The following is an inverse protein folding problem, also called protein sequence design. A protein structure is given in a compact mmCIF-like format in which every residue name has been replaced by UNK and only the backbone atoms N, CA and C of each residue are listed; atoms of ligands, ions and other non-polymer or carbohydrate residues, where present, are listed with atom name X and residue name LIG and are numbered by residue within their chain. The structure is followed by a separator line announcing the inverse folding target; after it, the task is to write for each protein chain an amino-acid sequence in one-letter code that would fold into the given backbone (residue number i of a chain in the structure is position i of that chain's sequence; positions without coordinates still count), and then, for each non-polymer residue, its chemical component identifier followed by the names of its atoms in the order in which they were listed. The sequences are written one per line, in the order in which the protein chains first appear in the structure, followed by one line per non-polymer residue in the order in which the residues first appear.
data_IF_313898051148
#
_entry.id   IF_313898051148
#
_cell.length_a   1.000
_cell.length_b   1.000
_cell.length_c   1.000
_cell.angle_alpha   90.00
_cell.angle_beta   90.00
_cell.angle_gamma   90.00
#
_symmetry.space_group_name_H-M   'P 1'
#
loop_
_entity.id
_entity.type
_entity.pdbx_description
1 polymer ?
#
# COMPACT_ATOMS: atom_id res chain seq x y z
N UNK A 1 0.00 9.32 16.10
CA UNK A 1 -1.07 8.71 15.15
C UNK A 1 -1.66 10.53 15.05
N UNK A 2 -1.21 11.10 14.12
CA UNK A 2 -1.96 12.44 13.67
C UNK A 2 -3.69 12.23 13.36
N UNK A 3 -4.10 12.65 15.08
CA UNK A 3 -5.89 12.28 14.99
C UNK A 3 -6.44 13.38 14.16
N UNK A 4 -6.89 13.37 12.95
CA UNK A 4 -7.68 14.39 12.20
C UNK A 4 -9.12 14.36 12.71
N UNK A 5 -9.66 15.39 13.10
CA UNK A 5 -11.07 15.21 13.01
C UNK A 5 -11.92 14.53 12.14
N UNK A 6 -13.01 13.68 12.64
CA UNK A 6 -14.38 12.88 11.44
C UNK A 6 -14.73 13.92 11.18
N UNK A 7 -15.29 14.81 11.58
CA UNK A 7 -15.61 16.10 10.82
C UNK A 7 -15.26 16.58 9.23
N UNK A 8 -14.16 16.31 9.38
CA UNK A 8 -12.96 16.95 8.02
C UNK A 8 -13.14 16.06 7.01
N UNK A 9 -13.26 14.21 7.57
CA UNK A 9 -12.90 13.28 6.66
C UNK A 9 -14.12 12.14 7.12
N UNK A 10 -15.24 12.38 6.85
CA UNK A 10 -16.26 11.49 6.58
C UNK A 10 -16.06 10.34 6.32
N UNK A 11 -16.90 9.47 7.03
CA UNK A 11 -16.89 7.95 6.76
C UNK A 11 -16.80 7.38 5.33
N UNK A 12 -17.83 7.94 4.57
CA UNK A 12 -18.39 8.09 3.30
C UNK A 12 -17.30 8.59 2.23
N UNK A 13 -16.11 9.14 2.65
CA UNK A 13 -15.52 9.79 1.86
C UNK A 13 -13.94 9.15 1.83
N UNK A 14 -13.27 9.39 1.38
CA UNK A 14 -11.41 9.14 1.51
C UNK A 14 -11.42 9.47 2.63
N UNK A 15 -10.04 9.31 3.51
CA UNK A 15 -9.53 9.16 4.42
C UNK A 15 -8.37 10.34 4.26
N UNK A 16 -7.80 11.22 5.66
CA UNK A 16 -6.83 11.56 4.84
C UNK A 16 -5.66 10.35 4.54
N UNK A 17 -5.54 9.49 5.23
CA UNK A 17 -4.69 8.35 4.90
C UNK A 17 -4.89 7.98 3.52
N UNK A 18 -6.16 8.03 2.66
CA UNK A 18 -6.11 7.65 1.17
C UNK A 18 -5.68 8.76 0.45
N UNK A 19 -5.70 9.87 0.95
CA UNK A 19 -5.32 10.98 -0.01
C UNK A 19 -3.69 10.55 0.07
N UNK A 20 -3.05 10.80 1.20
CA UNK A 20 -1.41 10.21 0.75
C UNK A 20 -1.43 9.03 0.34
N UNK A 21 -1.80 8.00 0.83
CA UNK A 21 -1.61 6.42 -0.14
C UNK A 21 -1.50 6.97 -2.01
N UNK A 22 -2.81 7.64 -2.42
CA UNK A 22 -3.33 8.40 -3.50
C UNK A 22 -1.83 9.14 -3.98
N UNK A 23 -1.31 9.71 -3.17
CA UNK A 23 -0.08 10.80 -3.82
C UNK A 23 1.25 9.95 -3.56
N UNK A 24 1.53 8.75 -2.87
CA UNK A 24 2.40 7.88 -2.90
C UNK A 24 2.42 7.18 -4.26
N UNK A 25 1.00 6.45 -4.53
CA UNK A 25 0.90 5.85 -6.10
C UNK A 25 0.90 6.59 -7.05
N UNK A 26 1.12 7.72 -7.18
CA UNK A 26 1.23 9.04 -8.23
C UNK A 26 2.57 8.90 -8.23
N UNK A 27 3.33 9.60 -7.14
CA UNK A 27 4.63 10.25 -7.27
C UNK A 27 5.31 8.84 -7.72
N UNK A 28 5.22 7.72 -6.51
CA UNK A 28 6.46 6.76 -7.06
C UNK A 28 6.71 6.61 -7.99
N UNK A 29 5.62 6.08 -9.12
CA UNK A 29 6.51 5.61 -10.35
C UNK A 29 6.97 6.33 -10.92
N UNK A 30 7.17 7.97 -10.60
CA UNK A 30 7.98 9.04 -11.68
C UNK A 30 9.20 8.76 -10.89
N UNK A 31 9.23 8.59 -9.63
CA UNK A 31 10.89 8.40 -9.22
C UNK A 31 10.92 7.32 -9.47
N UNK A 32 10.50 6.13 -9.32
CA UNK A 32 11.27 4.72 -9.89
C UNK A 32 11.49 4.32 -11.73
N UNK A 33 10.53 5.21 -12.62
CA UNK A 33 11.08 5.27 -13.93
C UNK A 33 12.52 5.99 -13.68
N UNK A 34 12.70 6.97 -12.87
CA UNK A 34 14.52 7.75 -13.34
C UNK A 34 15.42 6.81 -12.38
N UNK A 35 15.25 5.69 -11.75
CA UNK A 35 16.12 4.68 -11.24
C UNK A 35 16.25 3.65 -12.46
N UNK A 36 15.70 3.72 -13.50
CA UNK A 36 15.61 3.09 -14.55
C UNK A 36 15.13 1.40 -14.49
N UNK A 37 14.15 1.17 -13.26
CA UNK A 37 13.33 -0.33 -13.09
C UNK A 37 12.66 -0.51 -14.28
N UNK A 38 12.48 -1.41 -14.83
CA UNK A 38 11.59 -1.85 -15.70
C UNK A 38 10.15 -1.58 -15.29
N UNK A 39 9.12 -1.21 -16.39
CA UNK A 39 8.26 -0.32 -16.34
C UNK A 39 6.62 -1.66 -16.02
N UNK A 40 6.93 -2.99 -15.72
CA UNK A 40 6.42 -4.06 -15.69
C UNK A 40 6.11 -4.09 -14.34
N UNK A 41 7.90 -3.76 -13.55
CA UNK A 41 7.59 -4.01 -12.10
C UNK A 41 7.38 -3.05 -11.21
N UNK A 42 6.83 -1.56 -12.11
CA UNK A 42 6.81 -0.14 -11.68
C UNK A 42 4.45 -0.64 -11.69
N UNK A 43 4.25 -1.11 -12.22
CA UNK A 43 2.89 -1.27 -12.39
C UNK A 43 2.75 -2.09 -11.61
N UNK A 44 3.62 -3.62 -11.77
CA UNK A 44 2.92 -4.38 -10.37
C UNK A 44 2.89 -4.05 -9.18
N UNK A 45 4.00 -3.13 -8.72
CA UNK A 45 3.89 -1.96 -7.18
C UNK A 45 2.60 -1.32 -7.38
N UNK A 46 2.28 -0.29 -8.23
CA UNK A 46 1.54 0.37 -7.90
C UNK A 46 0.36 -0.34 -7.96
N UNK A 47 0.37 -1.52 -8.47
CA UNK A 47 -0.99 -2.56 -8.64
C UNK A 47 -1.34 -2.82 -7.19
N UNK A 48 -0.68 -3.43 -6.58
CA UNK A 48 -0.24 -4.02 -5.44
C UNK A 48 -0.93 -2.86 -4.16
N UNK A 49 -0.23 -1.76 -4.59
CA UNK A 49 -0.56 -0.43 -3.32
C UNK A 49 -1.71 0.11 -3.58
N UNK A 50 -2.45 0.08 -4.56
CA UNK A 50 -3.61 0.71 -5.07
C UNK A 50 -4.90 -0.70 -4.10
N UNK A 51 -4.54 -1.33 -4.59
CA UNK A 51 -5.53 -2.96 -4.37
C UNK A 51 -5.40 -2.68 -2.38
N UNK A 52 -3.89 -2.24 -1.99
CA UNK A 52 -4.06 -2.61 -0.91
C UNK A 52 -4.72 -1.14 0.24
N UNK A 53 -4.54 0.41 -0.59
CA UNK A 53 -5.45 1.54 -0.26
C UNK A 53 -6.64 1.18 -0.05
N UNK A 54 -7.41 0.21 -1.50
CA UNK A 54 -8.29 0.09 -1.16
C UNK A 54 -9.01 -0.93 0.19
N UNK A 55 -7.97 -2.11 0.23
CA UNK A 55 -8.45 -2.76 1.22
C UNK A 55 -8.70 -2.21 2.95
N UNK A 56 -7.25 -1.28 3.61
CA UNK A 56 -6.98 -0.58 4.46
C UNK A 56 -8.45 0.09 4.55
N UNK A 57 -8.41 0.91 3.41
CA UNK A 57 -9.94 1.96 3.56
C UNK A 57 -11.07 1.42 4.25
N UNK A 58 -11.23 0.34 3.61
CA UNK A 58 -12.76 -0.47 4.03
C UNK A 58 -12.15 -1.31 5.31
N UNK A 59 -11.10 -1.54 5.60
CA UNK A 59 -11.06 -2.01 6.55
C UNK A 59 -10.89 -1.34 8.13
N UNK A 60 -10.11 0.09 7.34
CA UNK A 60 -10.57 0.95 9.13
C UNK A 60 -11.80 1.17 9.26
N UNK A 61 -13.02 1.42 8.13
CA UNK A 61 -14.14 2.14 8.26
C UNK A 61 -14.66 0.77 9.14
N UNK A 62 -14.09 -0.42 9.05
CA UNK A 62 -14.75 -1.78 9.50
C UNK A 62 -14.64 -1.67 10.75
N UNK A 63 -13.55 -1.15 11.02
CA UNK A 63 -13.38 -1.13 12.71
C UNK A 63 -14.00 -0.21 13.59
N UNK A 64 -13.90 1.13 12.88
CA UNK A 64 -14.75 2.12 13.31
C UNK A 64 -16.32 1.80 13.50
N UNK A 65 -16.35 0.57 13.12
CA UNK A 65 -18.13 0.22 13.43
C UNK A 65 -18.14 -0.92 14.45
N UNK A 66 -16.27 -1.38 14.85
CA UNK A 66 -16.56 -2.61 15.78
C UNK A 66 -16.17 -3.70 15.11
N UNK A 67 -15.29 -3.70 13.97
CA UNK A 67 -14.90 -4.88 13.40
C UNK A 67 -13.78 -5.47 14.24
N UNK A 68 -13.27 -6.74 14.64
CA UNK A 68 -12.35 -7.50 15.14
C UNK A 68 -11.91 -8.41 13.52
N UNK A 69 -9.88 -7.70 13.92
CA UNK A 69 -9.12 -7.88 12.61
C UNK A 69 -8.74 -9.75 13.09
N UNK A 70 -8.92 -9.75 14.52
CA UNK A 70 -8.14 -11.43 14.38
C UNK A 70 -9.51 -12.79 14.03
N UNK A 71 -10.46 -11.93 13.74
CA UNK A 71 -11.24 -13.11 13.04
C UNK A 71 -11.68 -12.64 11.76
N UNK A 72 -11.92 -13.97 10.97
CA UNK A 72 -12.03 -14.15 10.02
C UNK A 72 -13.75 -13.49 8.92
N UNK A 73 -13.25 -12.52 8.02
CA UNK A 73 -14.60 -11.85 7.42
C UNK A 73 -15.46 -12.46 7.78
N UNK A 74 -15.85 -14.05 7.80
CA UNK A 74 -17.40 -14.76 7.48
C UNK A 74 -17.67 -14.87 9.22
N UNK A 75 -16.38 -15.06 10.41
CA UNK A 75 -17.13 -14.64 11.38
C UNK A 75 -17.15 -13.76 12.51
N UNK A 76 -17.01 -12.35 11.65
CA UNK A 76 -16.88 -11.13 12.37
C UNK A 76 -18.63 -10.90 12.37
N UNK A 77 -18.80 -10.77 13.54
CA UNK A 77 -19.83 -10.46 13.75
C UNK A 77 -21.11 -9.36 12.53
N UNK A 78 -19.77 -7.95 12.49
CA UNK A 78 -20.42 -7.33 12.05
C UNK A 78 -21.11 -7.37 10.54
N UNK A 79 -19.91 -8.19 10.19
CA UNK A 79 -20.04 -9.06 8.76
C UNK A 79 -21.55 -9.99 8.39
N UNK A 80 -21.33 -11.00 9.43
CA UNK A 80 -22.62 -12.09 9.28
C UNK A 80 -23.66 -11.25 9.73
N UNK A 81 -24.12 -10.14 9.81
CA UNK A 81 -25.50 -9.65 10.04
C UNK A 81 -25.73 -8.28 8.91
N UNK A 82 -24.95 -8.67 7.28
CA UNK A 82 -24.98 -7.47 6.99
C UNK A 82 -26.29 -8.67 5.85
N UNK A 83 -27.10 -7.85 4.73
CA UNK A 83 -28.05 -8.57 3.49
C UNK A 83 -27.21 -7.61 2.59
N UNK A 84 -27.55 -7.99 1.08
CA UNK A 84 -27.61 -9.28 1.32
C UNK A 84 -26.27 -10.41 1.41
N UNK A 85 -26.58 -12.09 1.92
CA UNK A 85 -25.64 -12.18 2.30
C UNK A 85 -24.56 -12.72 1.36
N UNK A 86 -24.83 -12.55 -0.14
CA UNK A 86 -23.88 -12.57 -1.08
C UNK A 86 -22.82 -10.95 -0.95
N UNK A 87 -22.72 -10.36 -0.15
CA UNK A 87 -22.66 -9.05 0.11
C UNK A 87 -20.86 -9.36 1.03
N UNK A 88 -21.16 -10.75 1.98
CA UNK A 88 -20.34 -11.31 2.58
C UNK A 88 -19.02 -11.81 1.65
N UNK A 89 -19.75 -12.48 0.59
CA UNK A 89 -18.43 -13.13 -0.44
C UNK A 89 -17.57 -11.99 -0.99
N UNK A 90 -18.09 -10.97 -1.50
CA UNK A 90 -17.49 -9.84 -2.40
C UNK A 90 -16.32 -9.30 -1.02
N UNK A 91 -16.74 -9.73 0.87
CA UNK A 91 -16.22 -8.76 0.95
C UNK A 91 -14.58 -9.79 1.77
N UNK A 92 -15.22 -11.09 1.43
CA UNK A 92 -13.99 -11.97 1.26
C UNK A 92 -13.31 -12.14 0.24
N UNK A 93 -13.60 -11.61 -0.74
CA UNK A 93 -12.99 -11.59 -2.38
C UNK A 93 -12.00 -10.13 -1.77
N UNK A 94 -12.56 -9.26 -1.42
CA UNK A 94 -11.72 -7.95 -1.28
C UNK A 94 -10.64 -8.17 -0.41
N UNK A 95 -10.97 -9.12 0.67
CA UNK A 95 -9.39 -9.69 1.61
C UNK A 95 -8.75 -10.46 0.94
N UNK A 96 -8.92 -11.56 0.09
CA UNK A 96 -8.39 -12.28 -0.52
C UNK A 96 -7.45 -11.54 -1.84
N UNK A 97 -7.68 -10.34 -2.52
CA UNK A 97 -7.74 -8.97 -3.19
C UNK A 97 -6.02 -8.85 -2.43
N UNK A 98 -6.59 -8.19 -1.25
CA UNK A 98 -5.56 -7.11 -0.70
C UNK A 98 -4.17 -7.90 0.17
N UNK A 99 -5.06 -9.09 1.10
CA UNK A 99 -3.63 -10.07 1.77
C UNK A 99 -3.27 -11.07 1.17
N UNK A 100 -3.77 -11.63 -0.14
CA UNK A 100 -2.90 -12.39 -0.75
C UNK A 100 -2.21 -11.74 -1.97
N UNK A 101 -2.68 -11.08 -2.50
CA UNK A 101 -2.73 -10.54 -4.67
C UNK A 101 -1.83 -9.25 -4.42
N UNK A 102 -2.79 -8.39 -3.56
CA UNK A 102 -1.89 -6.97 -3.25
C UNK A 102 -0.41 -6.71 -2.36
N UNK A 103 -0.75 -7.90 -1.23
CA UNK A 103 0.92 -8.16 -0.82
C UNK A 103 1.60 -8.64 -1.63
N UNK A 104 1.06 -10.16 -2.58
CA UNK A 104 2.27 -10.62 -3.47
C UNK A 104 2.63 -9.59 -4.32
N UNK A 105 2.06 -8.76 -5.06
CA UNK A 105 2.36 -7.78 -5.65
C UNK A 105 3.60 -6.73 -5.29
N UNK A 106 3.21 -6.49 -3.75
CA UNK A 106 4.29 -5.52 -2.96
C UNK A 106 5.67 -5.95 -2.68
N UNK A 107 5.24 -7.39 -1.87
CA UNK A 107 6.46 -8.34 -1.84
C UNK A 107 7.49 -8.27 -2.93
N UNK A 108 7.10 -9.13 -4.28
CA UNK A 108 8.21 -8.98 -5.18
C UNK A 108 8.87 -7.92 -5.29
N UNK A 109 7.96 -6.76 -6.21
CA UNK A 109 9.35 -5.94 -6.14
C UNK A 109 9.55 -4.98 -5.29
N UNK A 110 9.36 -5.44 -3.81
CA UNK A 110 10.10 -4.98 -2.95
C UNK A 110 11.01 -5.32 -2.57
N UNK A 111 11.43 -7.20 -2.46
CA UNK A 111 12.35 -8.05 -2.44
C UNK A 111 13.22 -7.70 -3.85
N UNK A 112 12.80 -7.31 -4.94
CA UNK A 112 13.58 -7.12 -6.12
C UNK A 112 14.32 -5.68 -5.90
N UNK A 113 14.12 -4.60 -5.24
CA UNK A 113 14.85 -3.48 -4.74
C UNK A 113 15.55 -3.40 -3.65
N UNK A 114 15.30 -4.36 -2.70
CA UNK A 114 16.64 -4.91 -1.87
C UNK A 114 17.86 -5.77 -2.45
N UNK A 115 17.23 -6.36 -3.30
CA UNK A 115 18.30 -7.17 -4.03
C UNK A 115 19.34 -6.32 -4.42
N UNK A 116 18.67 -5.59 -5.44
CA UNK A 116 19.61 -4.52 -6.51
C UNK A 116 19.88 -3.82 -5.79
N UNK A 117 19.52 -3.20 -4.31
CA UNK A 117 20.45 -2.43 -3.27
C UNK A 117 21.73 -3.08 -2.99
N UNK A 118 21.29 -4.31 -2.53
CA UNK A 118 22.61 -4.88 -1.62
C UNK A 118 23.28 -5.39 -2.57
N UNK A 119 23.06 -5.68 -3.99
CA UNK A 119 24.27 -6.16 -4.97
C UNK A 119 24.98 -5.02 -5.41
N UNK A 120 24.38 -3.82 -5.56
CA UNK A 120 24.80 -2.72 -6.03
C UNK A 120 25.51 -2.15 -5.03
N UNK A 121 25.65 -2.37 -3.76
CA UNK A 121 26.70 -2.03 -3.10
C UNK A 121 28.16 -2.70 -3.00
N UNK A 122 28.23 -3.76 -3.21
CA UNK A 122 29.44 -4.83 -3.43
C UNK A 122 30.08 -4.84 -4.48
N UNK A 123 29.24 -4.26 -5.37
CA UNK A 123 29.52 -4.00 -7.14
C UNK A 123 30.48 -2.71 -7.22
N UNK A 124 31.97 -2.94 -7.67
CA UNK A 124 32.87 -2.20 -7.88
C UNK A 124 32.60 -1.24 -8.85
N UNK A 125 31.92 0.54 -8.73
CA UNK A 125 31.98 0.88 -9.35
C UNK A 125 33.23 2.18 -9.70
N UNK A 126 33.36 2.20 -11.07
CA UNK A 126 34.30 3.56 -11.24
C UNK A 126 33.73 4.79 -10.79
N UNK A 127 34.23 5.59 -9.57
CA UNK A 127 33.90 6.88 -9.34
C UNK A 127 33.21 7.65 -10.41
N UNK A 128 31.62 7.76 -10.08
CA UNK A 128 31.12 9.06 -10.43
C UNK A 128 29.49 9.52 -10.01
N UNK A 129 29.79 9.60 -9.09
CA UNK A 129 28.95 10.85 -8.41
C UNK A 129 27.54 10.68 -7.22
N UNK A 130 27.65 11.79 -6.67
CA UNK A 130 26.52 11.61 -5.59
C UNK A 130 25.30 11.02 -5.83
N UNK A 131 24.43 10.40 -4.69
CA UNK A 131 23.16 10.02 -4.83
C UNK A 131 22.45 10.72 -5.67
N UNK A 132 21.35 9.83 -6.69
CA UNK A 132 20.80 10.09 -7.56
C UNK A 132 19.70 11.31 -6.61
N UNK A 133 19.59 12.30 -7.05
CA UNK A 133 18.03 13.26 -6.39
C UNK A 133 16.60 12.76 -5.92
N UNK A 134 16.16 11.86 -6.77
CA UNK A 134 15.18 10.96 -7.41
C UNK A 134 15.06 9.56 -6.18
N UNK A 135 16.60 9.16 -5.69
CA UNK A 135 16.78 8.39 -4.13
C UNK A 135 16.73 8.74 -2.85
N UNK A 136 17.08 10.13 -3.16
CA UNK A 136 17.33 10.90 -1.75
C UNK A 136 15.60 11.26 -1.47
N UNK A 137 15.06 11.90 -3.14
CA UNK A 137 13.34 11.98 -2.57
C UNK A 137 12.79 11.03 -1.94
N UNK A 138 12.46 9.67 -2.54
CA UNK A 138 11.70 8.22 -2.53
C UNK A 138 12.00 7.76 -0.86
N UNK A 139 13.67 8.43 -0.87
CA UNK A 139 13.82 7.73 0.46
C UNK A 139 12.81 8.61 2.38
N UNK A 140 13.15 9.61 2.13
CA UNK A 140 12.59 10.58 2.89
C UNK A 140 11.13 10.20 3.17
N UNK A 141 10.14 10.31 2.25
CA UNK A 141 8.85 10.00 2.33
C UNK A 141 8.55 8.64 3.09
N UNK A 142 9.46 7.71 2.15
CA UNK A 142 8.91 6.27 2.39
C UNK A 142 9.63 5.86 3.89
N UNK A 143 10.42 6.05 4.34
CA UNK A 143 10.94 5.86 5.80
C UNK A 143 10.02 6.36 7.02
N UNK A 144 8.86 7.57 6.23
CA UNK A 144 7.88 8.29 7.13
C UNK A 144 6.76 7.57 7.08
N UNK A 145 6.49 6.71 5.89
CA UNK A 145 5.68 5.95 5.63
C UNK A 145 5.53 4.56 6.44
N UNK A 146 6.66 4.05 6.50
CA UNK A 146 6.38 2.40 6.70
C UNK A 146 6.92 2.36 8.53
N UNK A 147 7.13 3.53 8.78
CA UNK A 147 7.61 3.88 10.40
C UNK A 147 5.98 4.29 11.35
#
# INVERSE_FOLDING_TARGET
QIILPLEWFPLNKPSAGDYFHMAYNVITPFLLLKVNLEVHIIIMFVMGASIHLVGDSVNHRLIFSGYQHHLSVRENPIIKNLKPETLIDSFELLYYYDEYLGHSMWYIPFFLILFIYFTGCFTPVEEESRMPVPALLLMGPSSLYYW
#
